data_IF_842395562952
#
_entry.id   IF_842395562952
#
_cell.length_a   1.000
_cell.length_b   1.000
_cell.length_c   1.000
_cell.angle_alpha   90.00
_cell.angle_beta   90.00
_cell.angle_gamma   90.00
#
_symmetry.space_group_name_H-M   'P 1'
#
loop_
_entity.id
_entity.type
_entity.pdbx_description
1 polymer ?
#
# COMPACT_ATOMS: atom_id res chain seq x y z
N UNK A 1 -14.95 0.25 10.69
CA UNK A 1 -15.03 0.37 8.66
C UNK A 1 -13.99 -0.36 8.47
N UNK A 2 -13.76 -1.31 7.35
CA UNK A 2 -12.76 -1.74 6.88
C UNK A 2 -11.55 -1.18 6.23
N UNK A 3 -10.21 -1.21 6.26
CA UNK A 3 -9.23 -0.55 5.68
C UNK A 3 -8.36 -1.93 5.30
N UNK A 4 -7.77 -1.90 4.25
CA UNK A 4 -6.44 -2.46 3.20
C UNK A 4 -5.55 -1.47 3.17
N UNK A 5 -4.45 -2.21 3.40
CA UNK A 5 -2.57 -1.16 3.34
C UNK A 5 -2.01 -2.55 2.35
N UNK A 6 -1.92 -2.21 0.80
CA UNK A 6 -0.93 -2.98 -0.09
C UNK A 6 0.01 -2.60 0.19
N UNK A 7 1.00 -3.50 0.46
CA UNK A 7 2.23 -2.92 1.01
C UNK A 7 3.78 -3.40 0.07
N UNK A 8 4.23 -2.77 -0.56
CA UNK A 8 5.25 -3.33 -1.44
C UNK A 8 6.29 -4.47 -0.46
N UNK A 9 6.75 -3.60 0.92
CA UNK A 9 7.42 -3.77 1.96
C UNK A 9 6.86 -3.49 3.55
N UNK A 10 7.00 -3.72 4.45
CA UNK A 10 6.72 -3.37 5.71
C UNK A 10 8.31 -3.96 6.58
N UNK A 11 9.03 -3.22 6.02
CA UNK A 11 10.58 -3.27 6.90
C UNK A 11 11.09 -1.80 7.53
N UNK A 12 12.39 -1.83 8.32
CA UNK A 12 12.56 -0.29 8.30
C UNK A 12 12.98 0.52 7.80
N UNK A 13 12.52 1.55 7.38
CA UNK A 13 12.16 2.56 6.67
C UNK A 13 11.63 3.60 7.07
N UNK A 14 11.70 4.87 6.83
CA UNK A 14 11.10 6.29 6.97
C UNK A 14 9.13 6.32 7.28
N UNK A 15 8.92 6.07 5.67
CA UNK A 15 7.70 5.89 5.35
C UNK A 15 6.75 4.37 6.32
N UNK A 16 7.24 3.97 6.54
CA UNK A 16 6.55 2.56 7.29
C UNK A 16 6.73 2.98 8.61
N UNK A 17 7.65 3.69 9.51
CA UNK A 17 7.20 3.92 10.37
C UNK A 17 5.62 5.05 10.52
N UNK A 18 5.46 6.38 9.81
CA UNK A 18 4.59 6.75 9.78
C UNK A 18 2.95 5.94 9.77
N UNK A 19 3.27 4.72 8.62
CA UNK A 19 1.99 3.86 8.91
C UNK A 19 1.93 3.24 9.48
N UNK A 20 2.90 3.20 10.46
CA UNK A 20 2.58 2.14 11.87
C UNK A 20 1.77 3.02 12.76
N UNK A 21 2.05 4.66 12.98
CA UNK A 21 1.54 4.86 13.29
C UNK A 21 -0.12 4.80 13.34
N UNK A 22 -0.32 5.63 11.68
CA UNK A 22 -1.38 5.54 11.54
C UNK A 22 -2.61 4.20 11.50
N UNK A 23 -1.76 2.72 11.04
CA UNK A 23 -2.46 1.64 11.62
C UNK A 23 -2.91 1.62 12.63
N UNK A 24 -1.67 1.71 13.66
CA UNK A 24 -2.53 1.37 15.24
C UNK A 24 -3.38 2.37 15.40
N UNK A 25 -3.44 4.05 14.82
CA UNK A 25 -4.64 4.97 15.49
C UNK A 25 -6.15 4.35 14.80
N UNK A 26 -6.05 3.74 13.63
CA UNK A 26 -7.01 3.25 12.65
C UNK A 26 -7.63 1.97 13.91
N UNK A 27 -6.58 1.24 14.30
CA UNK A 27 -7.31 0.14 15.11
C UNK A 27 -7.68 0.72 16.84
N UNK A 28 -6.98 1.39 17.14
CA UNK A 28 -7.77 2.25 18.27
C UNK A 28 -8.74 2.56 18.16
N UNK A 29 -9.05 2.96 17.26
CA UNK A 29 -10.31 3.79 17.02
C UNK A 29 -11.61 2.95 16.48
N UNK A 30 -11.30 1.40 16.98
CA UNK A 30 -12.00 0.68 16.52
C UNK A 30 -12.47 0.35 15.15
N UNK A 31 -11.74 0.13 14.27
CA UNK A 31 -11.58 -0.13 12.56
C UNK A 31 -10.83 -1.69 12.85
N UNK A 32 -11.28 -2.24 11.46
CA UNK A 32 -10.53 -3.42 11.32
C UNK A 32 -9.52 -2.99 10.17
N UNK A 33 -8.46 -3.66 10.35
CA UNK A 33 -7.09 -2.72 9.69
C UNK A 33 -6.41 -4.13 8.98
N UNK A 34 -6.17 -4.45 7.92
CA UNK A 34 -5.30 -5.33 7.39
C UNK A 34 -4.39 -4.95 6.72
N UNK A 35 -3.32 -5.72 6.77
CA UNK A 35 -2.25 -5.49 5.84
C UNK A 35 -1.77 -6.45 4.79
N UNK A 36 -1.11 -6.09 3.53
CA UNK A 36 -1.29 -6.92 2.53
C UNK A 36 0.18 -6.90 2.07
N UNK A 37 1.07 -7.96 2.42
CA UNK A 37 2.63 -8.04 2.10
C UNK A 37 3.70 -8.81 1.97
N UNK A 38 4.33 -8.92 0.73
CA UNK A 38 4.96 -10.23 0.36
C UNK A 38 5.63 -10.91 1.77
N UNK A 39 6.00 -11.92 1.58
CA UNK A 39 6.01 -13.25 3.07
C UNK A 39 7.56 -12.49 3.50
N UNK A 40 8.67 -12.43 2.56
CA UNK A 40 10.26 -11.93 2.59
C UNK A 40 10.12 -10.69 2.37
N UNK A 41 9.47 -9.61 2.25
CA UNK A 41 9.63 -8.09 2.29
C UNK A 41 8.61 -8.15 4.25
N UNK A 42 8.24 -8.37 4.91
CA UNK A 42 8.10 -8.21 6.35
C UNK A 42 9.02 -8.16 7.19
N UNK A 43 9.10 -7.31 8.10
CA UNK A 43 10.10 -7.46 9.12
C UNK A 43 9.74 -6.42 10.18
N UNK A 44 9.03 -6.83 11.46
CA UNK A 44 8.48 -6.09 12.43
C UNK A 44 8.95 -5.29 13.02
N UNK A 45 10.01 -4.30 12.12
CA UNK A 45 10.70 -3.13 13.07
C UNK A 45 9.87 -2.14 13.90
N UNK A 46 8.38 -1.69 13.53
CA UNK A 46 7.74 -0.80 14.03
C UNK A 46 6.26 -1.87 14.42
N UNK A 47 6.51 -2.15 15.78
CA UNK A 47 5.30 -2.83 16.11
C UNK A 47 3.82 -2.37 16.06
N UNK A 48 3.08 -3.27 15.51
CA UNK A 48 1.78 -3.52 15.25
C UNK A 48 1.15 -3.75 16.45
N UNK A 49 0.04 -3.00 16.27
CA UNK A 49 -1.23 -3.72 17.77
C UNK A 49 -1.30 -5.04 16.82
N UNK A 50 -1.67 -6.12 18.00
CA UNK A 50 -2.22 -7.69 17.60
C UNK A 50 -3.22 -7.61 17.17
N UNK A 51 -4.20 -6.12 16.56
CA UNK A 51 -5.52 -6.98 16.29
C UNK A 51 -5.40 -7.08 14.68
N UNK A 52 -4.06 -6.30 13.68
CA UNK A 52 -3.74 -6.24 12.64
C UNK A 52 -3.97 -6.95 12.23
N UNK A 53 -4.59 -7.27 10.69
CA UNK A 53 -4.77 -8.34 10.09
C UNK A 53 -3.30 -9.00 9.11
N UNK A 54 -2.62 -9.27 9.24
CA UNK A 54 -1.47 -9.93 8.31
C UNK A 54 -1.65 -10.68 7.14
N UNK A 55 -2.10 -10.55 5.82
CA UNK A 55 -1.76 -11.23 4.89
C UNK A 55 -1.03 -10.87 3.94
N UNK A 56 0.13 -12.05 3.76
CA UNK A 56 1.33 -12.57 3.06
C UNK A 56 1.08 -13.00 2.00
N UNK A 57 1.49 -12.74 1.00
CA UNK A 57 1.50 -12.87 -0.59
C UNK A 57 3.25 -13.39 -1.03
N UNK A 58 3.30 -14.66 -1.72
CA UNK A 58 4.26 -14.71 -2.52
C UNK A 58 5.37 -13.74 -2.83
N UNK A 59 6.59 -13.52 -2.70
CA UNK A 59 7.41 -13.01 -3.30
C UNK A 59 7.59 -13.29 -4.20
N UNK A 60 7.56 -12.56 -5.74
CA UNK A 60 8.23 -13.20 -7.08
C UNK A 60 9.28 -12.13 -7.57
N UNK A 61 10.12 -11.76 -6.87
CA UNK A 61 11.31 -11.02 -7.38
C UNK A 61 11.64 -9.76 -7.26
N UNK A 62 12.89 -9.32 -7.69
CA UNK A 62 13.10 -8.13 -7.46
C UNK A 62 13.54 -7.54 -9.12
N UNK A 63 13.41 -8.37 -10.04
CA UNK A 63 13.38 -7.91 -11.49
C UNK A 63 11.75 -7.14 -11.86
N UNK A 64 11.10 -6.04 -13.36
CA UNK A 64 10.35 -6.04 -13.55
C UNK A 64 9.08 -7.09 -13.79
N UNK A 65 9.26 -7.76 -14.31
CA UNK A 65 8.13 -9.06 -14.59
C UNK A 65 7.70 -9.38 -12.42
N UNK A 66 8.71 -9.59 -11.79
CA UNK A 66 8.43 -9.71 -10.35
C UNK A 66 7.78 -8.69 -9.83
N UNK A 67 8.39 -7.50 -9.40
CA UNK A 67 7.53 -6.71 -9.12
C UNK A 67 5.70 -6.79 -9.87
N UNK A 68 6.05 -6.86 -11.24
CA UNK A 68 4.86 -6.32 -11.79
C UNK A 68 3.69 -8.32 -11.37
N UNK A 69 4.30 -8.77 -11.08
CA UNK A 69 3.54 -10.33 -9.93
C UNK A 69 3.26 -9.90 -8.63
N UNK A 70 3.93 -9.77 -8.11
CA UNK A 70 3.83 -8.95 -6.53
C UNK A 70 2.63 -7.96 -7.12
N UNK A 71 2.58 -6.63 -7.53
CA UNK A 71 1.65 -5.94 -7.40
C UNK A 71 0.28 -6.87 -7.43
N UNK A 72 0.22 -7.53 -8.27
CA UNK A 72 -1.16 -8.44 -9.11
C UNK A 72 -1.71 -9.56 -7.79
N UNK A 73 -0.14 -9.80 -7.13
CA UNK A 73 -0.84 -10.68 -6.02
C UNK A 73 -1.28 -9.81 -5.03
N UNK A 74 -1.03 -8.49 -4.98
CA UNK A 74 -1.28 -7.26 -3.59
C UNK A 74 -2.84 -7.12 -4.30
N UNK A 75 -3.06 -7.30 -5.35
CA UNK A 75 -4.78 -6.77 -5.73
C UNK A 75 -5.62 -7.64 -5.76
N UNK A 76 -5.18 -8.98 -5.64
CA UNK A 76 -5.83 -10.51 -5.59
C UNK A 76 -6.21 -10.84 -4.29
N UNK A 77 -4.97 -10.89 -3.01
CA UNK A 77 -5.09 -11.38 -1.77
C UNK A 77 -5.42 -10.16 -0.74
N UNK A 78 -5.36 -8.86 -1.60
CA UNK A 78 -6.25 -8.18 -0.57
C UNK A 78 -7.59 -8.23 -0.44
N UNK A 79 -8.26 -7.96 0.75
CA UNK A 79 -9.68 -8.28 0.86
C UNK A 79 -10.35 -7.38 0.63
N UNK A 80 -11.52 -7.73 0.27
CA UNK A 80 -12.89 -6.38 -0.01
C UNK A 80 -12.59 -5.45 1.59
N UNK A 81 -12.32 -3.84 1.26
CA UNK A 81 -12.63 -3.04 2.19
C UNK A 81 -13.16 -1.74 1.83
N UNK A 82 -13.29 -1.38 3.09
CA UNK A 82 -14.21 0.54 2.47
C UNK A 82 -12.68 1.60 2.06
N UNK A 83 -11.76 1.21 2.08
CA UNK A 83 -10.69 1.98 2.25
C UNK A 83 -9.54 0.92 1.88
N UNK A 84 -8.96 1.52 0.79
CA UNK A 84 -7.66 0.91 0.62
C UNK A 84 -6.72 2.55 0.73
N UNK A 85 -5.53 2.40 1.57
CA UNK A 85 -4.49 2.91 1.59
C UNK A 85 -3.63 2.59 0.80
N UNK A 86 -2.82 3.67 0.41
CA UNK A 86 -1.56 3.51 -0.06
C UNK A 86 -0.37 4.79 -0.01
N UNK A 87 0.62 4.48 0.34
CA UNK A 87 1.66 5.42 0.37
C UNK A 87 2.84 5.57 -0.50
N UNK A 88 2.92 4.42 -1.50
CA UNK A 88 4.05 4.46 -2.76
C UNK A 88 3.48 4.24 -4.00
N UNK A 89 4.07 5.03 -4.89
CA UNK A 89 3.47 4.91 -6.62
C UNK A 89 2.78 3.71 -6.99
N UNK A 90 4.11 2.62 -6.60
CA UNK A 90 3.78 1.12 -7.42
C UNK A 90 2.38 0.60 -6.79
N UNK A 91 2.09 0.78 -5.67
CA UNK A 91 0.76 0.60 -5.09
C UNK A 91 -0.02 1.24 -5.28
N UNK A 92 -0.29 2.58 -5.23
CA UNK A 92 -1.36 3.23 -5.88
C UNK A 92 -2.10 2.48 -6.74
N UNK A 93 -1.17 1.96 -8.17
CA UNK A 93 -2.33 0.90 -8.95
C UNK A 93 -3.01 -0.35 -8.65
N UNK A 94 -2.50 -1.35 -7.77
CA UNK A 94 -3.07 -2.08 -6.89
C UNK A 94 -4.61 -1.83 -6.49
N UNK A 95 -4.62 -0.57 -6.05
CA UNK A 95 -5.05 0.34 -5.15
C UNK A 95 -6.51 0.66 -5.92
N UNK A 96 -6.07 1.48 -7.35
CA UNK A 96 -6.81 1.98 -8.10
C UNK A 96 -7.75 0.63 -8.74
N UNK A 97 -7.48 -0.53 -9.16
CA UNK A 97 -7.70 -1.71 -9.70
C UNK A 97 -8.80 -1.80 -8.23
N UNK A 98 -8.34 -1.51 -7.14
CA UNK A 98 -9.68 -1.88 -6.05
C UNK A 98 -10.59 -1.40 -5.92
N UNK A 99 -10.32 0.27 -6.16
CA UNK A 99 -11.33 1.11 -6.72
C UNK A 99 -12.68 1.08 -7.94
N UNK A 100 -11.84 0.59 -8.54
CA UNK A 100 -13.06 0.22 -9.84
C UNK A 100 -13.61 -1.00 -9.98
N UNK A 101 -13.43 -1.99 -9.36
CA UNK A 101 -13.50 -3.39 -9.02
C UNK A 101 -14.21 -4.22 -8.08
N UNK A 102 -13.61 -3.28 -6.73
CA UNK A 102 -14.54 -3.56 -5.65
C UNK A 102 -15.03 -2.38 -4.74
N UNK A 103 -15.16 -1.12 -5.42
CA UNK A 103 -15.65 -0.20 -4.80
C UNK A 103 -14.94 0.19 -3.88
N UNK A 104 -13.97 0.06 -3.52
CA UNK A 104 -13.19 0.52 -2.62
C UNK A 104 -12.97 1.96 -2.38
N UNK A 105 -13.02 3.29 -1.31
CA UNK A 105 -12.20 4.19 -1.44
C UNK A 105 -10.76 4.32 -1.47
N UNK A 106 -10.22 4.86 -2.44
CA UNK A 106 -8.71 4.72 -2.56
C UNK A 106 -8.16 6.35 -1.48
N UNK A 107 -7.40 5.87 -0.75
CA UNK A 107 -6.73 6.67 0.42
C UNK A 107 -5.09 7.02 -0.46
N UNK A 108 -4.70 8.10 -1.53
CA UNK A 108 -3.52 8.19 -1.53
C UNK A 108 -2.26 9.35 -0.37
N UNK A 109 -1.63 8.51 0.60
CA UNK A 109 -1.06 9.10 1.55
C UNK A 109 -0.07 9.37 1.14
N UNK A 110 0.36 10.50 0.42
CA UNK A 110 1.79 11.35 -0.03
C UNK A 110 2.76 11.93 0.93
N UNK A 111 3.85 10.90 1.25
CA UNK A 111 4.90 11.51 1.91
C UNK A 111 6.40 12.38 1.22
N UNK A 112 6.19 12.08 -0.22
CA UNK A 112 7.53 12.92 -0.87
C UNK A 112 6.83 13.10 -2.43
N UNK A 113 7.32 13.81 -3.06
CA UNK A 113 6.92 13.86 -4.61
C UNK A 113 7.95 13.07 -5.47
N UNK A 114 7.41 11.58 -5.36
CA UNK A 114 8.10 9.97 -5.57
C UNK A 114 9.06 10.16 -7.14
N UNK A 115 8.30 11.15 -8.10
CA UNK A 115 8.81 11.84 -9.31
C UNK A 115 10.11 11.80 -9.50
N UNK A 116 10.83 12.60 -8.69
CA UNK A 116 11.87 13.07 -8.26
C UNK A 116 13.01 11.99 -7.88
N UNK A 117 12.44 10.71 -7.43
CA UNK A 117 13.51 9.85 -6.72
C UNK A 117 13.66 8.74 -7.76
N UNK A 118 12.85 8.40 -9.03
CA UNK A 118 12.85 7.36 -9.60
C UNK A 118 13.44 7.73 -11.18
N UNK A 119 14.16 7.06 -11.93
CA UNK A 119 14.81 7.44 -13.12
C UNK A 119 13.59 6.99 -14.60
N UNK A 120 13.58 7.54 -15.14
CA UNK A 120 12.62 7.05 -16.90
C UNK A 120 12.64 5.34 -17.30
N UNK A 121 11.91 4.84 -17.01
CA UNK A 121 10.21 5.18 -17.07
C UNK A 121 9.63 5.70 -15.94
N UNK A 122 10.02 5.07 -14.57
CA UNK A 122 8.98 5.01 -13.09
C UNK A 122 8.94 6.50 -12.88
N UNK A 123 9.49 7.33 -13.09
CA UNK A 123 9.25 8.71 -13.43
C UNK A 123 7.85 9.32 -13.23
N UNK A 124 7.64 8.62 -14.52
CA UNK A 124 6.42 8.83 -15.62
C UNK A 124 5.00 8.36 -14.73
N UNK A 125 5.33 6.82 -14.43
CA UNK A 125 4.67 6.16 -13.86
C UNK A 125 4.01 6.50 -12.47
N UNK A 126 5.28 7.72 -11.72
CA UNK A 126 5.06 8.23 -10.45
C UNK A 126 4.15 9.40 -10.48
N UNK A 127 4.82 10.21 -11.76
CA UNK A 127 3.36 11.71 -12.04
C UNK A 127 2.40 10.76 -12.50
N UNK A 128 1.86 10.32 -12.93
CA UNK A 128 0.41 9.09 -13.67
C UNK A 128 -0.38 9.11 -12.34
N UNK A 129 0.10 8.16 -10.54
CA UNK A 129 -0.34 8.81 -9.55
C UNK A 129 -0.61 9.61 -9.01
N UNK A 130 -0.35 10.91 -9.53
CA UNK A 130 -1.22 12.19 -8.82
C UNK A 130 -2.09 12.82 -9.68
N UNK A 131 -1.80 12.57 -10.95
CA UNK A 131 -3.21 12.88 -11.83
C UNK A 131 -4.06 11.79 -12.16
N UNK A 132 -4.25 11.02 -11.67
CA UNK A 132 -5.10 9.78 -11.31
C UNK A 132 -6.17 9.92 -10.12
N UNK A 133 -7.24 9.86 -10.37
CA UNK A 133 -8.59 10.23 -9.10
C UNK A 133 -8.33 9.33 -8.06
N UNK A 134 -7.51 9.72 -6.89
CA UNK A 134 -7.94 9.12 -5.79
C UNK A 134 -8.82 9.91 -4.82
N UNK A 135 -9.82 9.33 -4.04
CA UNK A 135 -10.72 9.70 -3.60
C UNK A 135 -10.45 10.81 -2.07
N UNK A 136 -9.36 10.59 -1.25
CA UNK A 136 -8.93 11.29 -0.57
C UNK A 136 -6.97 11.05 -0.83
N UNK A 137 -6.54 12.50 -1.09
CA UNK A 137 -5.27 12.68 -0.81
C UNK A 137 -4.62 13.45 0.42
N UNK A 138 -3.75 13.17 0.93
CA UNK A 138 -3.39 13.25 2.13
C UNK A 138 -1.90 13.50 2.22
N UNK A 139 -1.07 15.03 2.15
CA UNK A 139 0.02 14.79 2.40
C UNK A 139 0.39 16.11 3.80
#
# INVERSE_FOLDING_TARGET
MKFVFPLLSYKKHGGVRVLSFLINGLVEKGHDVFIVVPEDAYEEFYKLDEKVKKIFTPHTGRNPLGILKTLFYLYIKSPSADFTVVSFFPTFFPALLHKIFKGSKLIYYVQDVEQFFYPFPFSILALLTYLLPSDITLC
#
